data_IF_781382313838
#
_entry.id   IF_781382313838
#
_cell.length_a   1.000
_cell.length_b   1.000
_cell.length_c   1.000
_cell.angle_alpha   90.00
_cell.angle_beta   90.00
_cell.angle_gamma   90.00
#
_symmetry.space_group_name_H-M   'P 1'
#
loop_
_entity.id
_entity.type
_entity.pdbx_description
1 polymer ?
#
# COMPACT_ATOMS: atom_id res chain seq x y z
N UNK A 1 -53.91 -6.50 1.66
CA UNK A 1 -52.64 -6.86 2.04
C UNK A 1 -51.21 -6.34 1.01
N UNK A 2 -51.08 -5.06 1.32
CA UNK A 2 -49.91 -3.93 0.67
C UNK A 2 -48.55 -4.67 0.84
N UNK A 3 -48.30 -5.30 0.03
CA UNK A 3 -46.99 -5.48 -0.80
C UNK A 3 -45.92 -4.40 -0.23
N UNK A 4 -45.00 -3.76 1.19
CA UNK A 4 -44.14 -3.34 1.06
C UNK A 4 -42.85 -3.74 0.04
N UNK A 5 -42.53 -2.67 -0.89
CA UNK A 5 -41.56 -2.64 -1.92
C UNK A 5 -40.20 -1.82 -0.85
N UNK A 6 -39.88 -2.25 -0.30
CA UNK A 6 -38.22 -2.62 0.28
C UNK A 6 -37.51 -1.36 -0.22
N UNK A 7 -37.22 -0.67 -0.07
CA UNK A 7 -36.16 0.52 -0.58
C UNK A 7 -35.07 -0.26 -1.24
N UNK A 8 -34.48 -0.24 -2.30
CA UNK A 8 -33.33 -1.04 -2.41
C UNK A 8 -32.27 0.02 -1.77
N UNK A 9 -31.58 -0.15 -0.88
CA UNK A 9 -30.70 0.04 -0.35
C UNK A 9 -29.66 0.46 -1.06
N UNK A 10 -29.40 1.87 -1.16
CA UNK A 10 -28.29 2.33 -2.29
C UNK A 10 -26.78 2.07 -1.72
N UNK A 11 -26.44 1.20 -2.02
CA UNK A 11 -25.68 0.17 -1.67
C UNK A 11 -24.20 0.91 -2.86
N UNK A 12 -24.10 2.06 -3.64
CA UNK A 12 -23.82 2.54 -4.50
C UNK A 12 -22.42 3.29 -3.88
N UNK A 13 -22.47 4.66 -2.77
CA UNK A 13 -21.48 5.13 -2.13
C UNK A 13 -20.65 5.27 -1.62
N UNK A 14 -20.87 4.51 0.08
CA UNK A 14 -20.47 4.29 0.91
C UNK A 14 -19.39 3.06 1.28
N UNK A 15 -19.63 1.96 0.07
CA UNK A 15 -19.03 0.56 0.63
C UNK A 15 -17.90 1.10 -0.42
N UNK A 16 -17.48 2.13 -1.47
CA UNK A 16 -16.53 2.38 -2.19
C UNK A 16 -15.59 3.54 -1.50
N UNK A 17 -16.25 4.71 -0.79
CA UNK A 17 -15.46 5.48 0.34
C UNK A 17 -14.80 4.66 1.08
N UNK A 18 -15.28 3.47 2.17
CA UNK A 18 -14.71 2.78 3.01
C UNK A 18 -13.70 1.82 2.15
N UNK A 19 -13.65 1.60 0.94
CA UNK A 19 -12.52 0.84 0.22
C UNK A 19 -11.53 1.50 -0.11
N UNK A 20 -11.56 2.39 -0.37
CA UNK A 20 -10.71 3.48 -0.45
C UNK A 20 -9.48 4.01 0.73
N UNK A 21 -10.43 4.41 1.76
CA UNK A 21 -9.90 4.66 2.85
C UNK A 21 -8.87 3.46 3.32
N UNK A 22 -9.67 2.29 3.28
CA UNK A 22 -8.70 0.67 3.39
C UNK A 22 -7.78 0.79 2.63
N UNK A 23 -8.02 0.82 1.67
CA UNK A 23 -6.93 0.87 0.47
C UNK A 23 -5.78 2.04 0.56
N UNK A 24 -6.08 3.41 0.87
CA UNK A 24 -4.97 4.00 1.63
C UNK A 24 -4.09 4.06 2.42
N UNK A 25 -5.09 3.14 3.37
CA UNK A 25 -4.23 3.15 4.62
C UNK A 25 -3.21 1.82 4.86
N UNK A 26 -3.96 0.58 4.07
CA UNK A 26 -3.11 -0.37 3.63
C UNK A 26 -1.59 0.04 2.94
N UNK A 27 -1.77 0.83 2.24
CA UNK A 27 -0.51 1.46 1.46
C UNK A 27 0.39 2.36 2.22
N UNK A 28 -0.49 3.14 3.01
CA UNK A 28 0.33 3.93 4.22
C UNK A 28 0.99 3.19 4.90
N UNK A 29 0.52 1.66 5.65
CA UNK A 29 1.31 0.59 6.20
C UNK A 29 2.38 0.28 5.04
N UNK A 30 1.98 -0.05 4.11
CA UNK A 30 2.70 -0.70 3.33
C UNK A 30 4.20 0.27 3.33
N UNK A 31 4.37 1.59 2.89
CA UNK A 31 5.49 2.38 3.06
C UNK A 31 5.86 2.71 4.38
N UNK A 32 5.44 2.79 5.38
CA UNK A 32 5.79 3.15 6.36
C UNK A 32 6.64 1.44 6.69
N UNK A 33 6.14 0.80 6.46
CA UNK A 33 7.24 -0.59 6.73
C UNK A 33 7.93 -0.59 5.36
N UNK A 34 7.85 -0.19 4.52
CA UNK A 34 9.02 -0.21 3.55
C UNK A 34 10.23 0.96 4.46
N UNK A 35 10.01 1.92 4.62
CA UNK A 35 10.56 2.99 5.40
C UNK A 35 11.10 2.14 6.44
N UNK A 36 10.65 1.74 7.77
CA UNK A 36 11.45 1.42 8.69
C UNK A 36 12.18 0.10 8.18
N UNK A 37 11.98 -0.43 7.03
CA UNK A 37 12.89 -1.55 7.04
C UNK A 37 14.10 -1.29 5.88
N UNK A 38 14.49 0.32 5.68
CA UNK A 38 14.92 1.10 4.34
C UNK A 38 16.44 0.54 5.12
N UNK A 39 17.30 0.22 3.71
CA UNK A 39 18.94 -0.72 3.73
C UNK A 39 19.52 0.07 3.43
N UNK A 40 20.38 0.60 3.02
CA UNK A 40 21.54 1.10 2.24
C UNK A 40 22.07 0.13 1.38
N UNK A 41 22.46 -0.47 1.88
CA UNK A 41 22.76 -2.02 1.16
C UNK A 41 21.63 -2.63 -0.10
N UNK A 42 20.33 -2.21 -0.04
CA UNK A 42 19.34 -2.78 -0.79
C UNK A 42 19.30 -2.18 -2.18
N UNK A 43 18.76 -2.71 -3.10
CA UNK A 43 18.82 -1.74 -4.46
C UNK A 43 17.75 -0.58 -4.52
N UNK A 44 18.25 0.85 -4.76
CA UNK A 44 17.92 1.81 -4.80
C UNK A 44 17.88 2.68 -6.31
N UNK A 45 17.63 3.95 -6.73
CA UNK A 45 17.95 4.79 -7.94
C UNK A 45 19.08 4.65 -8.27
N UNK A 46 19.81 5.16 -6.81
CA UNK A 46 21.24 5.21 -6.93
C UNK A 46 22.66 3.91 -6.65
N UNK A 47 21.74 2.66 -6.16
CA UNK A 47 22.81 1.86 -5.86
C UNK A 47 22.68 0.66 -6.36
N UNK A 48 23.62 -0.15 -7.04
CA UNK A 48 23.15 -1.16 -7.77
C UNK A 48 23.52 -2.14 -6.73
N UNK A 49 22.85 -2.74 -5.88
CA UNK A 49 22.98 -3.56 -5.13
C UNK A 49 23.24 -5.05 -5.95
N UNK A 50 24.11 -5.55 -5.41
CA UNK A 50 24.38 -7.50 -5.83
C UNK A 50 22.41 -7.91 -5.84
N UNK A 51 22.67 -9.10 -7.02
CA UNK A 51 21.77 -9.72 -7.17
C UNK A 51 21.46 -10.60 -5.64
N UNK A 52 20.23 -11.23 -5.46
CA UNK A 52 19.90 -12.19 -4.30
C UNK A 52 19.08 -11.92 -2.94
N UNK A 53 20.13 -10.69 -2.31
CA UNK A 53 19.49 -9.62 -1.01
C UNK A 53 18.97 -8.36 -1.48
N UNK A 54 17.43 -8.89 -0.79
CA UNK A 54 16.97 -7.62 -0.25
C UNK A 54 16.11 -7.52 1.55
N UNK A 55 16.59 -6.68 1.90
CA UNK A 55 16.97 -6.35 3.51
C UNK A 55 15.29 -5.53 3.54
N UNK A 56 14.89 -4.96 3.05
CA UNK A 56 13.30 -4.62 2.51
C UNK A 56 12.48 -5.40 3.17
N UNK A 57 11.36 -5.33 4.34
CA UNK A 57 10.56 -6.48 4.89
C UNK A 57 9.33 -6.51 3.67
N UNK A 58 8.96 -4.96 2.95
CA UNK A 58 8.39 -5.11 1.66
C UNK A 58 8.56 -5.85 0.49
N UNK A 59 10.15 -6.17 0.27
CA UNK A 59 10.38 -6.56 -1.12
C UNK A 59 11.26 -5.99 -1.62
N UNK A 60 11.74 -5.75 -2.93
CA UNK A 60 12.19 -5.26 -3.56
C UNK A 60 11.28 -3.95 -4.62
N UNK A 61 10.09 -3.88 -4.14
CA UNK A 61 9.05 -2.60 -4.28
C UNK A 61 9.36 -1.89 -3.30
N UNK A 62 9.34 -1.78 -1.82
CA UNK A 62 9.51 -1.62 -0.79
C UNK A 62 10.85 -1.01 -1.05
N UNK A 63 11.98 -1.32 -1.00
CA UNK A 63 13.72 -0.65 -1.35
C UNK A 63 13.39 0.49 -2.17
N UNK A 64 12.58 0.09 -3.28
CA UNK A 64 12.73 1.56 -4.47
C UNK A 64 11.89 2.50 -3.63
N UNK A 65 10.84 2.41 -3.74
CA UNK A 65 9.64 2.89 -3.13
C UNK A 65 10.82 3.58 -1.48
N UNK A 66 11.07 3.15 -0.72
CA UNK A 66 11.69 3.99 0.60
C UNK A 66 12.98 4.61 -0.11
N UNK A 67 13.94 4.12 -0.81
CA UNK A 67 15.12 4.97 -1.57
C UNK A 67 14.32 6.12 -2.44
N UNK A 68 13.52 5.99 -3.05
CA UNK A 68 12.37 7.38 -3.63
C UNK A 68 12.48 8.32 -2.68
N UNK A 69 12.27 8.11 -1.34
CA UNK A 69 11.66 9.20 -0.72
C UNK A 69 12.72 9.74 0.25
N UNK A 70 13.51 8.74 0.17
CA UNK A 70 15.13 9.17 1.56
C UNK A 70 15.93 9.65 0.39
N UNK A 71 16.37 9.54 -0.66
CA UNK A 71 16.99 10.07 -1.84
C UNK A 71 16.89 11.41 -2.48
#
# INVERSE_FOLDING_TARGET
MAKVKQPAEAAGAGRLDEAVGVACLALFLLLLAALLSYSPDDPTFGVAAPPGRVANVVGMVGAYAAGAVVE
#
